data_IF_222639578463
#
_entry.id   IF_222639578463
#
_cell.length_a   1.000
_cell.length_b   1.000
_cell.length_c   1.000
_cell.angle_alpha   90.00
_cell.angle_beta   90.00
_cell.angle_gamma   90.00
#
_symmetry.space_group_name_H-M   'P 1'
#
loop_
_entity.id
_entity.type
_entity.pdbx_description
1 polymer ?
#
# COMPACT_ATOMS: atom_id res chain seq x y z
N UNK A 1 49.20 1.03 -1.07
CA UNK A 1 48.42 -0.52 -0.76
C UNK A 1 47.46 0.25 -0.10
N UNK A 2 46.45 -0.42 -0.79
CA UNK A 2 44.93 -0.55 -0.50
C UNK A 2 44.12 -0.41 0.67
N UNK A 3 43.91 0.76 0.98
CA UNK A 3 43.01 0.48 2.23
C UNK A 3 41.49 0.53 1.72
N UNK A 4 41.34 -0.71 1.61
CA UNK A 4 40.31 -1.71 1.20
C UNK A 4 38.43 -1.15 2.19
N UNK A 5 37.88 -0.30 1.36
CA UNK A 5 36.87 0.24 2.02
C UNK A 5 35.63 -0.73 2.50
N UNK A 6 35.53 -1.21 3.53
CA UNK A 6 34.62 -2.40 3.87
C UNK A 6 32.91 -1.75 3.58
N UNK A 7 32.66 -2.30 2.56
CA UNK A 7 31.01 -1.97 1.82
C UNK A 7 30.56 -2.95 2.53
N UNK A 8 30.09 -2.51 3.82
CA UNK A 8 28.89 -3.86 3.80
C UNK A 8 28.19 -3.98 2.76
N UNK A 9 27.59 -5.36 2.51
CA UNK A 9 26.49 -5.94 1.62
C UNK A 9 25.12 -5.46 2.23
N UNK A 10 24.78 -3.92 2.10
CA UNK A 10 23.30 -3.85 2.40
C UNK A 10 22.35 -4.24 1.99
N UNK A 11 21.83 -5.54 2.71
CA UNK A 11 21.13 -6.25 1.57
C UNK A 11 19.70 -5.52 1.80
N UNK A 12 19.24 -4.57 0.91
CA UNK A 12 17.67 -4.07 0.49
C UNK A 12 16.89 -4.84 0.68
N UNK A 13 15.99 -4.49 2.13
CA UNK A 13 14.95 -5.59 2.62
C UNK A 13 13.88 -5.87 1.37
N UNK A 14 13.75 -6.45 1.10
CA UNK A 14 12.20 -6.47 -0.31
C UNK A 14 11.25 -6.33 0.02
N UNK A 15 10.79 -6.56 1.96
CA UNK A 15 9.95 -5.38 2.39
C UNK A 15 10.38 -5.30 3.97
N UNK A 16 9.60 -3.91 4.86
CA UNK A 16 9.37 -4.21 6.07
C UNK A 16 7.95 -4.81 6.57
N UNK A 17 7.87 -5.11 7.90
CA UNK A 17 7.12 -4.82 8.34
C UNK A 17 7.04 -3.96 9.82
N UNK A 18 5.84 -3.36 10.09
CA UNK A 18 6.10 -2.31 11.33
C UNK A 18 4.61 -2.80 11.56
N UNK A 19 4.40 -2.26 13.06
CA UNK A 19 3.16 -2.28 14.10
C UNK A 19 1.99 -1.35 13.68
N UNK A 20 0.89 -1.10 13.68
CA UNK A 20 0.52 0.75 13.91
C UNK A 20 0.46 1.45 14.77
N UNK A 21 0.61 0.51 16.03
CA UNK A 21 0.71 1.23 17.10
C UNK A 21 2.42 1.69 16.96
N UNK A 22 3.37 1.29 16.32
CA UNK A 22 4.47 2.18 16.38
C UNK A 22 5.06 3.21 15.85
N UNK A 23 5.43 4.31 17.16
CA UNK A 23 5.94 5.67 17.28
C UNK A 23 6.02 6.06 15.49
N UNK A 24 6.79 4.82 14.79
CA UNK A 24 8.00 5.14 13.89
C UNK A 24 7.30 4.41 12.53
N UNK A 25 5.91 3.99 13.12
CA UNK A 25 5.17 3.15 12.00
C UNK A 25 5.21 4.11 10.33
N UNK A 26 5.07 5.48 10.64
CA UNK A 26 4.50 6.84 9.16
C UNK A 26 6.05 6.43 8.49
N UNK A 27 7.19 7.19 8.92
CA UNK A 27 8.39 7.25 9.31
C UNK A 27 9.32 5.90 8.45
N UNK A 28 9.31 4.93 9.10
CA UNK A 28 9.80 3.51 8.68
C UNK A 28 9.02 3.44 6.98
N UNK A 29 7.39 2.89 6.79
CA UNK A 29 7.05 3.19 5.80
C UNK A 29 7.03 3.93 4.55
N UNK A 30 7.21 5.39 4.70
CA UNK A 30 7.18 6.34 4.05
C UNK A 30 8.88 6.55 3.70
N UNK A 31 10.08 6.05 4.29
CA UNK A 31 11.21 5.84 3.98
C UNK A 31 11.88 4.94 3.02
N UNK A 32 10.74 3.32 3.25
CA UNK A 32 10.58 2.15 2.33
C UNK A 32 10.20 2.63 0.86
N UNK A 33 9.02 3.32 0.91
CA UNK A 33 8.77 3.85 -0.31
C UNK A 33 9.29 4.47 -1.58
N UNK A 34 9.43 5.90 -0.37
CA UNK A 34 10.81 6.58 -1.21
C UNK A 34 11.86 6.43 -1.87
N UNK A 35 12.55 4.90 -0.94
CA UNK A 35 13.85 4.38 -1.61
C UNK A 35 13.42 3.68 -2.60
N UNK A 36 12.18 2.62 -2.99
CA UNK A 36 11.80 2.05 -4.02
C UNK A 36 10.84 2.79 -5.47
N UNK A 37 9.90 4.22 -5.17
CA UNK A 37 10.18 4.75 -6.01
C UNK A 37 10.68 5.27 -6.94
N UNK A 38 10.57 5.16 -8.67
CA UNK A 38 11.12 5.65 -9.40
C UNK A 38 11.58 7.39 -9.17
N UNK A 39 12.14 8.13 -8.40
CA UNK A 39 12.38 9.49 -8.13
C UNK A 39 13.03 10.33 -9.35
N UNK A 40 13.82 9.72 -10.43
CA UNK A 40 14.73 10.48 -11.60
C UNK A 40 14.10 10.55 -12.40
N UNK A 41 12.66 9.56 -12.70
CA UNK A 41 12.01 9.68 -14.14
C UNK A 41 10.88 10.33 -13.88
N UNK A 42 10.22 11.20 -14.41
CA UNK A 42 8.80 11.96 -14.85
C UNK A 42 7.78 10.77 -14.63
N UNK A 43 7.89 9.38 -14.12
CA UNK A 43 6.87 8.44 -14.11
C UNK A 43 5.83 8.69 -13.43
N UNK A 44 4.34 8.52 -13.61
CA UNK A 44 3.09 8.87 -13.05
C UNK A 44 3.54 7.98 -11.96
N UNK A 45 2.80 8.22 -10.61
CA UNK A 45 2.60 6.99 -9.58
C UNK A 45 1.19 7.11 -9.35
N UNK A 46 0.71 5.83 -8.67
CA UNK A 46 -0.70 5.29 -9.11
C UNK A 46 -0.39 4.80 -7.86
N UNK A 47 -1.55 5.26 -6.90
CA UNK A 47 -1.92 4.28 -5.82
C UNK A 47 -3.15 3.28 -6.01
N UNK A 48 -3.19 2.03 -5.67
CA UNK A 48 -4.77 1.30 -5.96
C UNK A 48 -5.02 0.78 -4.34
N UNK A 49 -6.33 1.34 -4.16
CA UNK A 49 -6.52 0.84 -2.85
C UNK A 49 -7.59 -0.37 -2.64
N UNK A 50 -7.60 -1.33 -2.87
CA UNK A 50 -8.43 -2.83 -2.87
C UNK A 50 -8.98 -3.36 -1.98
N UNK A 51 -10.24 -3.57 -1.64
CA UNK A 51 -11.01 -3.66 -1.02
C UNK A 51 -12.73 -2.89 -1.36
N UNK A 52 -13.39 -3.28 -0.13
CA UNK A 52 -14.68 -3.24 -0.05
C UNK A 52 -15.55 -2.11 0.87
N UNK A 53 -16.12 -1.28 0.95
CA UNK A 53 -17.14 -0.91 2.24
C UNK A 53 -17.96 -1.89 2.75
N UNK A 54 -18.23 -2.90 2.03
CA UNK A 54 -18.92 -4.58 2.28
C UNK A 54 -18.47 -5.26 3.62
N UNK A 55 -17.26 -5.01 3.92
CA UNK A 55 -16.74 -5.93 4.60
C UNK A 55 -15.88 -5.37 5.53
N UNK A 56 -16.02 -5.44 6.77
CA UNK A 56 -15.08 -4.61 8.00
C UNK A 56 -13.45 -4.61 7.58
N UNK A 57 -13.52 -6.20 7.22
CA UNK A 57 -11.61 -6.70 7.32
C UNK A 57 -11.15 -6.25 5.95
N UNK A 58 -12.33 -6.44 5.34
CA UNK A 58 -11.83 -6.02 3.50
C UNK A 58 -11.87 -4.16 3.45
N UNK A 59 -12.49 -3.54 3.97
CA UNK A 59 -12.25 -2.19 4.02
C UNK A 59 -11.23 -1.10 4.19
N UNK A 60 -10.04 -1.85 4.87
CA UNK A 60 -8.60 -1.09 4.21
C UNK A 60 -8.15 -0.42 3.36
N UNK A 61 -8.21 -0.89 2.20
CA UNK A 61 -8.23 0.14 0.92
C UNK A 61 -8.96 1.38 0.23
N UNK A 62 -10.22 0.81 0.78
CA UNK A 62 -10.99 2.07 0.41
C UNK A 62 -10.78 3.20 1.40
N UNK A 63 -10.53 2.95 2.49
CA UNK A 63 -10.50 3.47 3.90
C UNK A 63 -9.28 4.65 3.74
N UNK A 64 -8.21 3.87 3.17
CA UNK A 64 -7.15 4.90 2.93
C UNK A 64 -7.16 5.69 1.65
N UNK A 65 -7.91 5.03 0.65
CA UNK A 65 -8.20 5.61 -0.53
C UNK A 65 -8.86 7.20 -0.35
N UNK A 66 -10.19 7.28 0.59
CA UNK A 66 -10.71 8.46 1.01
C UNK A 66 -10.21 9.32 1.99
N UNK A 67 -9.32 8.64 2.63
CA UNK A 67 -8.10 9.33 3.33
C UNK A 67 -7.25 10.56 3.05
N UNK A 68 -7.01 9.81 1.44
CA UNK A 68 -5.96 9.77 0.41
C UNK A 68 -6.45 11.39 0.42
N UNK A 69 -7.48 11.42 -0.78
CA UNK A 69 -8.19 12.57 -1.25
C UNK A 69 -8.59 13.38 -0.50
N UNK A 70 -8.69 13.53 1.04
CA UNK A 70 -8.99 14.62 1.78
C UNK A 70 -7.68 15.22 2.04
N UNK A 71 -6.36 14.49 2.04
CA UNK A 71 -5.32 15.02 2.14
C UNK A 71 -4.92 16.14 1.21
N UNK A 72 -5.15 15.94 0.01
CA UNK A 72 -4.67 17.20 -0.68
C UNK A 72 -3.34 16.74 -0.83
N UNK A 73 -2.91 15.09 -1.54
CA UNK A 73 -1.60 14.94 -2.02
C UNK A 73 -1.18 15.20 -3.39
N UNK A 74 0.19 15.72 -4.20
CA UNK A 74 0.49 16.29 -5.21
C UNK A 74 0.81 15.22 -6.39
N UNK A 75 1.33 14.18 -5.69
CA UNK A 75 2.71 13.17 -6.45
C UNK A 75 1.48 11.91 -6.92
N UNK A 76 0.65 11.75 -6.41
CA UNK A 76 -0.08 10.17 -6.54
C UNK A 76 -1.26 10.46 -6.84
N UNK A 77 -1.85 9.45 -8.40
CA UNK A 77 -3.44 9.12 -8.29
C UNK A 77 -4.04 8.28 -7.59
N UNK A 78 -4.45 8.18 -6.90
CA UNK A 78 -5.37 7.79 -5.92
C UNK A 78 -6.82 7.07 -6.58
N UNK A 79 -6.97 5.91 -6.53
CA UNK A 79 -7.96 5.00 -7.16
C UNK A 79 -8.55 3.39 -6.08
N UNK A 80 -9.22 3.68 -5.93
CA UNK A 80 -10.20 2.82 -4.60
C UNK A 80 -10.70 3.80 -3.78
N UNK A 81 -11.77 4.10 -3.64
CA UNK A 81 -12.06 5.08 -2.06
C UNK A 81 -13.67 4.13 -1.99
N UNK A 82 -13.76 5.02 -0.89
CA UNK A 82 -15.47 4.59 -0.23
C UNK A 82 -16.61 4.86 -1.46
N UNK A 83 -16.24 6.26 -2.25
CA UNK A 83 -17.20 6.40 -3.18
C UNK A 83 -16.87 5.47 -4.15
N UNK A 84 -16.05 5.28 -4.86
CA UNK A 84 -15.68 4.48 -5.94
C UNK A 84 -14.36 2.99 -5.97
N UNK A 85 -15.20 2.07 -5.07
CA UNK A 85 -14.03 0.82 -4.48
C UNK A 85 -13.92 -0.07 -5.26
N UNK A 86 -12.51 -0.52 -5.39
CA UNK A 86 -12.30 -1.43 -6.56
C UNK A 86 -11.37 -2.66 -5.58
N UNK A 87 -12.41 -3.78 -6.25
CA UNK A 87 -12.64 -5.40 -5.30
C UNK A 87 -12.95 -5.94 -6.41
N UNK A 88 -12.28 -7.61 -5.99
CA UNK A 88 -11.86 -8.75 -7.03
C UNK A 88 -13.14 -8.81 -8.09
N UNK A 89 -14.01 -8.45 -7.73
CA UNK A 89 -15.29 -8.73 -8.76
C UNK A 89 -15.09 -7.30 -10.58
N UNK A 90 -14.35 -6.09 -9.94
CA UNK A 90 -14.12 -5.14 -10.82
C UNK A 90 -12.11 -4.50 -11.33
N UNK A 91 -11.51 -5.09 -10.05
CA UNK A 91 -10.27 -4.78 -10.50
C UNK A 91 -9.64 -5.10 -11.77
N UNK A 92 -9.99 -5.96 -12.39
CA UNK A 92 -9.17 -6.26 -13.98
C UNK A 92 -9.27 -5.00 -14.80
N UNK A 93 -11.01 -4.51 -14.97
CA UNK A 93 -11.52 -3.70 -15.97
C UNK A 93 -10.72 -2.08 -15.25
N UNK A 94 -10.95 -2.06 -14.10
CA UNK A 94 -10.20 -1.02 -13.31
C UNK A 94 -8.97 -0.64 -13.78
N UNK A 95 -7.65 -1.88 -13.61
CA UNK A 95 -6.57 -1.40 -14.35
C UNK A 95 -6.33 -1.20 -15.63
N UNK A 96 -7.25 -1.79 -16.05
CA UNK A 96 -7.46 -1.41 -17.70
C UNK A 96 -7.46 0.01 -17.71
N UNK A 97 -8.41 0.11 -17.21
CA UNK A 97 -9.19 1.92 -17.34
C UNK A 97 -7.83 2.37 -16.72
N UNK A 98 -7.03 2.23 -15.54
CA UNK A 98 -6.23 3.13 -15.09
C UNK A 98 -4.96 3.27 -16.31
N UNK A 99 -4.47 1.97 -16.62
CA UNK A 99 -3.34 1.58 -17.25
C UNK A 99 -3.57 2.69 -19.14
N UNK A 100 -4.66 2.62 -19.09
CA UNK A 100 -5.01 3.08 -20.42
C UNK A 100 -5.14 4.97 -20.59
N UNK A 101 -5.39 5.27 -19.20
CA UNK A 101 -5.59 6.42 -18.80
C UNK A 101 -4.25 7.23 -18.46
N UNK A 102 -3.25 6.35 -17.49
CA UNK A 102 -1.96 6.90 -16.96
C UNK A 102 -0.70 5.54 -17.55
N UNK A 103 -0.64 5.30 -18.45
CA UNK A 103 0.09 4.72 -19.20
C UNK A 103 1.74 4.51 -18.34
N UNK A 104 2.23 3.69 -18.40
CA UNK A 104 3.74 3.23 -17.58
C UNK A 104 3.54 3.50 -16.17
N UNK A 105 2.05 3.89 -15.29
CA UNK A 105 2.23 4.16 -13.73
C UNK A 105 2.86 3.37 -12.93
N UNK A 106 3.86 3.81 -12.20
CA UNK A 106 4.51 2.88 -11.19
C UNK A 106 3.58 2.26 -9.98
N UNK A 107 3.25 1.66 -10.24
CA UNK A 107 1.38 1.36 -8.95
C UNK A 107 1.96 0.68 -7.56
N UNK A 108 1.39 1.25 -6.90
CA UNK A 108 1.43 1.05 -5.20
C UNK A 108 0.49 0.48 -4.91
N UNK A 109 0.21 -0.95 -5.01
CA UNK A 109 -1.04 -1.63 -4.42
C UNK A 109 -1.33 -1.73 -2.78
N UNK A 110 -2.35 -1.37 -2.68
CA UNK A 110 -2.74 -1.43 -0.78
C UNK A 110 -4.23 -2.38 -0.41
N UNK A 111 -3.53 -3.41 0.27
CA UNK A 111 -4.50 -4.52 0.75
C UNK A 111 -4.70 -4.99 2.22
N UNK A 112 -5.75 -5.54 2.38
CA UNK A 112 -6.09 -6.37 3.71
C UNK A 112 -5.76 -7.41 3.69
N UNK A 113 -5.16 -8.15 4.27
CA UNK A 113 -5.32 -9.59 4.43
C UNK A 113 -5.01 -10.44 5.64
N UNK A 114 -5.41 -11.55 5.90
CA UNK A 114 -5.38 -12.35 7.15
C UNK A 114 -3.80 -12.57 7.09
N UNK A 115 -3.20 -12.96 8.51
CA UNK A 115 -2.10 -13.52 8.43
C UNK A 115 -2.48 -14.32 10.54
N UNK A 116 -0.98 -14.44 10.84
CA UNK A 116 -1.02 -15.20 12.34
C UNK A 116 -1.28 -13.78 13.52
N UNK A 117 -1.93 -14.52 14.85
CA UNK A 117 -2.61 -14.02 15.72
C UNK A 117 -1.36 -12.25 16.18
N UNK A 118 -0.02 -13.13 16.30
CA UNK A 118 1.22 -12.11 16.97
C UNK A 118 1.03 -10.82 15.93
N UNK A 119 0.65 -11.52 14.45
CA UNK A 119 0.76 -10.35 13.12
C UNK A 119 -0.19 -8.92 12.96
N UNK A 120 -1.67 -9.66 14.08
CA UNK A 120 -2.97 -8.55 13.55
C UNK A 120 -2.55 -7.33 14.52
N UNK A 121 -3.21 -6.59 13.44
CA UNK A 121 -2.66 -5.28 12.80
C UNK A 121 -1.03 -4.47 12.64
N UNK A 122 0.00 -5.62 12.18
CA UNK A 122 1.20 -5.10 11.24
C UNK A 122 0.95 -4.76 9.61
N UNK A 123 1.63 -3.88 9.36
CA UNK A 123 1.64 -3.17 7.97
C UNK A 123 3.16 -3.45 7.40
N UNK A 124 2.69 -4.47 6.54
CA UNK A 124 4.06 -4.51 5.56
C UNK A 124 3.91 -3.76 4.62
N UNK A 125 4.86 -3.63 4.31
CA UNK A 125 5.75 -2.54 2.84
C UNK A 125 6.75 -3.37 2.04
N UNK A 126 6.69 -3.71 0.77
CA UNK A 126 7.30 -4.65 0.10
C UNK A 126 7.39 -4.40 -1.60
N UNK A 127 8.51 -5.00 -1.67
CA UNK A 127 8.86 -4.89 -3.55
C UNK A 127 7.82 -6.39 -4.12
N UNK A 128 7.35 -6.25 -5.62
CA UNK A 128 6.71 -6.59 -6.37
C UNK A 128 5.11 -6.68 -5.81
N UNK A 129 4.09 -7.39 -6.87
CA UNK A 129 3.04 -7.18 -6.63
C UNK A 129 2.08 -7.88 -6.10
N UNK A 130 1.21 -6.98 -5.36
CA UNK A 130 0.11 -7.73 -4.48
C UNK A 130 -0.67 -8.26 -5.27
N UNK A 131 -1.13 -9.44 -4.98
CA UNK A 131 -1.93 -11.10 -5.31
C UNK A 131 -3.22 -10.49 -4.88
N UNK A 132 -4.58 -10.00 -5.40
CA UNK A 132 -5.27 -9.73 -4.43
C UNK A 132 -6.45 -11.16 -3.91
N UNK A 133 -7.17 -10.90 -2.80
CA UNK A 133 -8.47 -11.78 -2.48
C UNK A 133 -7.99 -13.38 -2.87
N UNK A 134 -6.85 -13.68 -2.44
CA UNK A 134 -6.15 -15.28 -2.70
C UNK A 134 -7.66 -16.62 -1.44
N UNK A 135 -8.19 -15.73 -1.09
CA UNK A 135 -9.49 -15.86 -0.23
C UNK A 135 -10.44 -16.35 -0.93
N UNK A 136 -10.67 -15.85 -2.08
CA UNK A 136 -11.70 -15.70 -3.20
C UNK A 136 -11.03 -16.84 -4.23
N UNK A 137 -11.39 -18.06 -4.60
CA UNK A 137 -11.15 -18.86 -5.85
C UNK A 137 -11.28 -18.01 -7.09
N UNK A 138 -10.93 -16.84 -7.65
CA UNK A 138 -10.46 -16.34 -8.75
C UNK A 138 -9.29 -16.15 -8.80
N UNK A 139 -8.72 -16.32 -10.23
CA UNK A 139 -7.29 -16.06 -10.29
C UNK A 139 -7.66 -14.19 -10.63
N UNK A 140 -7.41 -13.91 -9.95
CA UNK A 140 -7.03 -12.01 -10.13
C UNK A 140 -5.35 -11.87 -10.30
N UNK A 141 -5.49 -10.89 -11.49
CA UNK A 141 -4.42 -10.29 -11.63
C UNK A 141 -3.79 -9.44 -10.87
N UNK A 142 -1.83 -9.93 -10.47
CA UNK A 142 -0.83 -9.38 -9.65
C UNK A 142 -0.70 -8.30 -10.00
N UNK A 143 -0.86 -7.01 -9.19
CA UNK A 143 -1.00 -5.84 -9.43
C UNK A 143 0.30 -5.05 -8.72
N UNK A 144 1.10 -4.23 -9.23
CA UNK A 144 1.39 -3.36 -8.68
C UNK A 144 2.96 -3.65 -8.69
N UNK A 145 3.96 -2.60 -8.62
CA UNK A 145 5.48 -2.88 -8.20
C UNK A 145 6.05 -2.40 -7.05
N UNK A 146 5.09 -2.14 -5.71
CA UNK A 146 5.44 -2.54 -4.62
C UNK A 146 3.44 -2.37 -4.20
N UNK A 147 3.88 -3.38 -2.95
CA UNK A 147 2.31 -3.45 -2.19
C UNK A 147 2.91 -2.73 -0.55
N UNK A 148 1.65 -2.29 0.19
CA UNK A 148 1.10 -2.40 1.11
C UNK A 148 -0.10 -3.04 1.59
N UNK A 149 0.18 -4.23 2.72
CA UNK A 149 -0.41 -5.03 3.34
C UNK A 149 -0.78 -5.11 4.51
N UNK A 150 -2.26 -4.91 5.13
CA UNK A 150 -2.49 -4.28 6.68
C UNK A 150 -3.43 -5.80 7.00
N UNK A 151 -2.56 -6.78 8.09
CA UNK A 151 -2.53 -7.92 8.32
C UNK A 151 -3.96 -6.94 9.61
N UNK A 152 -5.26 -7.87 9.25
CA UNK A 152 -6.53 -7.37 9.80
C UNK A 152 -7.09 -7.99 10.74
N UNK A 153 -6.77 -9.29 10.25
CA UNK A 153 -7.28 -10.72 11.37
C UNK A 153 -6.48 -11.57 11.32
N UNK A 154 -7.04 -12.58 11.95
CA UNK A 154 -6.69 -14.02 11.69
C UNK A 154 -6.55 -14.34 10.87
N UNK A 155 -6.02 -15.47 10.09
CA UNK A 155 -6.04 -16.59 8.98
C UNK A 155 -6.65 -17.91 9.14
N UNK A 156 -7.61 -18.73 8.41
CA UNK A 156 -7.71 -20.19 9.06
C UNK A 156 -8.80 -20.41 8.27
N UNK A 157 -9.64 -20.70 9.34
CA UNK A 157 -11.17 -21.09 8.95
C UNK A 157 -12.08 -20.07 8.23
N UNK A 158 -12.91 -20.77 7.32
CA UNK A 158 -13.84 -19.31 7.45
C UNK A 158 -13.08 -18.00 6.73
N UNK A 159 -12.38 -17.28 6.31
CA UNK A 159 -11.66 -16.55 6.21
C UNK A 159 -12.58 -15.26 5.79
N UNK A 160 -14.16 -15.59 4.80
CA UNK A 160 -15.03 -14.34 4.21
C UNK A 160 -15.56 -13.96 5.42
N UNK A 161 -15.86 -15.01 6.29
CA UNK A 161 -16.85 -14.56 7.85
C UNK A 161 -15.95 -13.98 8.55
N UNK A 162 -14.63 -14.08 8.76
CA UNK A 162 -13.62 -13.45 9.57
C UNK A 162 -13.41 -11.88 8.93
N UNK A 163 -13.09 -12.01 7.70
CA UNK A 163 -13.39 -10.79 7.18
C UNK A 163 -14.52 -9.65 7.19
N UNK A 164 -15.74 -10.38 7.26
CA UNK A 164 -17.35 -9.68 7.49
C UNK A 164 -17.48 -9.01 9.20
N UNK A 165 -16.80 -9.78 9.78
CA UNK A 165 -17.19 -9.71 11.51
C UNK A 165 -14.95 -8.97 12.19
N UNK A 166 -14.48 -8.35 11.34
CA UNK A 166 -13.13 -7.91 11.90
C UNK A 166 -13.35 -6.45 12.51
N UNK A 167 -12.50 -6.19 13.26
CA UNK A 167 -12.84 -4.87 14.42
C UNK A 167 -12.49 -3.86 13.17
N UNK A 168 -13.52 -3.01 12.63
CA UNK A 168 -13.56 -1.74 12.64
C UNK A 168 -13.15 -0.74 12.61
N UNK A 169 -12.68 -0.21 14.01
CA UNK A 169 -11.54 0.50 15.16
C UNK A 169 -10.39 -0.16 14.03
N UNK A 170 -9.40 -1.12 14.36
CA UNK A 170 -8.63 -1.50 13.95
C UNK A 170 -7.52 -1.02 12.28
N UNK A 171 -8.86 -1.77 11.93
CA UNK A 171 -9.05 -1.25 10.36
C UNK A 171 -9.03 0.64 10.09
N UNK A 172 -9.91 1.67 10.98
CA UNK A 172 -9.47 2.16 10.78
C UNK A 172 -8.28 3.35 11.47
N UNK A 173 -7.77 2.39 12.34
CA UNK A 173 -6.51 3.14 12.66
C UNK A 173 -5.40 2.91 11.41
N UNK A 174 -5.03 1.73 11.38
CA UNK A 174 -4.34 1.11 10.13
C UNK A 174 -4.38 2.07 8.84
N UNK A 175 -5.16 2.28 8.37
CA UNK A 175 -5.97 3.08 7.62
C UNK A 175 -5.55 4.81 7.63
N UNK A 176 -5.64 5.30 9.06
CA UNK A 176 -4.70 6.20 9.43
C UNK A 176 -3.31 6.48 8.89
N UNK A 177 -2.28 5.24 9.42
CA UNK A 177 -1.21 4.45 9.49
C UNK A 177 -0.76 4.81 8.02
N UNK A 178 -1.18 3.89 7.61
CA UNK A 178 -1.24 4.00 5.92
C UNK A 178 -1.03 5.27 5.11
N UNK A 179 -2.23 6.05 5.13
CA UNK A 179 -2.63 7.27 4.68
C UNK A 179 -1.54 8.28 5.41
N UNK A 180 -1.32 8.42 6.26
CA UNK A 180 0.22 9.54 6.63
C UNK A 180 0.95 9.31 6.38
N UNK A 181 2.05 8.01 6.51
CA UNK A 181 3.05 7.38 5.87
C UNK A 181 3.19 7.65 4.33
N UNK A 182 1.89 7.52 3.28
CA UNK A 182 1.64 8.14 1.88
C UNK A 182 1.76 9.75 1.98
N UNK A 183 1.00 10.20 2.62
CA UNK A 183 1.16 11.69 2.77
C UNK A 183 2.54 12.22 3.01
N UNK A 184 3.26 11.72 3.96
CA UNK A 184 4.74 12.00 4.35
C UNK A 184 5.67 11.53 2.94
N UNK A 185 5.43 10.67 2.41
CA UNK A 185 6.41 10.39 0.82
C UNK A 185 5.94 11.50 -0.16
N UNK A 186 4.27 11.92 0.08
CA UNK A 186 4.58 12.97 -1.10
C UNK A 186 4.94 14.07 -0.58
N UNK A 187 5.13 14.55 0.77
CA UNK A 187 5.90 15.80 0.60
C UNK A 187 7.33 15.43 0.44
N UNK A 188 7.74 14.62 0.68
CA UNK A 188 9.13 14.02 0.85
C UNK A 188 9.71 14.02 -0.61
N UNK A 189 9.02 13.32 -1.97
CA UNK A 189 8.98 13.24 -2.93
C UNK A 189 8.55 14.67 -3.70
N UNK A 190 7.99 15.66 -3.25
CA UNK A 190 7.87 16.99 -3.45
C UNK A 190 8.79 18.00 -3.59
N UNK A 191 9.34 17.99 -1.82
CA UNK A 191 11.16 18.47 -1.76
C UNK A 191 11.94 17.72 -3.47
N UNK A 192 12.32 17.09 -3.38
CA UNK A 192 13.08 15.84 -3.83
C UNK A 192 13.04 16.29 -5.56
N UNK A 193 11.58 16.78 -6.35
CA UNK A 193 11.60 17.47 -7.36
C UNK A 193 11.75 18.65 -7.09
N UNK A 194 11.71 19.52 -6.34
CA UNK A 194 11.89 20.49 -6.23
C UNK A 194 13.66 21.02 -6.38
N UNK A 195 14.45 20.22 -5.51
CA UNK A 195 15.96 19.92 -5.53
C UNK A 195 16.40 19.73 -6.88
N UNK A 196 15.39 18.61 -7.34
CA UNK A 196 16.17 18.18 -8.76
C UNK A 196 16.01 19.23 -9.97
N UNK A 197 15.25 20.21 -9.71
CA UNK A 197 14.97 20.86 -11.02
C UNK A 197 15.63 22.34 -10.48
N UNK A 198 16.13 22.44 -9.81
CA UNK A 198 17.27 23.60 -9.30
C UNK A 198 18.84 23.58 -10.01
#
# INVERSE_FOLDING_TARGET
>A
MNIGSFRLPFFEKKSQNVMHHDLEACTIISDFLLSHIPTHENTPLSIICIGTDRSTGDALGPLVGSKLEQMNIQNFHVFGTLDEPIHALNLEDNIQNIQNSIPDSFIIAIDACLGKSQNIGSITVGEGPSKPGAAMNKKLPAIGELHIHGIVNLNGFMEFFVLQNTRLNLVMKMAGVIAQSIKETDQKLSVLKKANHL
#
